data_IF_527689525240
#
_entry.id   IF_527689525240
#
_cell.length_a   1.000
_cell.length_b   1.000
_cell.length_c   1.000
_cell.angle_alpha   90.00
_cell.angle_beta   90.00
_cell.angle_gamma   90.00
#
_symmetry.space_group_name_H-M   'P 1'
#
loop_
_entity.id
_entity.type
_entity.pdbx_description
1 polymer ?
#
# COMPACT_ATOMS: atom_id res chain seq x y z
N UNK A 1 13.89 -6.49 20.04
CA UNK A 1 14.30 -7.17 18.99
C UNK A 1 12.99 -6.79 17.97
N UNK A 2 13.41 -6.14 16.56
CA UNK A 2 12.20 -6.22 15.63
C UNK A 2 11.77 -7.29 14.71
N UNK A 3 11.07 -7.91 15.22
CA UNK A 3 10.45 -9.27 13.75
C UNK A 3 10.44 -8.89 12.64
N UNK A 4 11.59 -9.54 11.61
CA UNK A 4 11.74 -9.20 10.42
C UNK A 4 11.02 -10.18 9.66
N UNK A 5 9.41 -10.03 9.60
CA UNK A 5 8.37 -10.92 8.79
C UNK A 5 9.04 -10.68 7.32
N UNK A 6 9.54 -12.15 6.86
CA UNK A 6 10.04 -11.95 5.33
C UNK A 6 9.00 -12.18 4.89
N UNK A 7 7.85 -11.20 4.04
CA UNK A 7 7.11 -11.34 3.02
C UNK A 7 7.38 -12.10 1.63
N UNK A 8 7.69 -12.85 2.02
CA UNK A 8 8.34 -14.06 1.03
C UNK A 8 6.90 -14.96 0.65
N UNK A 9 5.43 -14.81 1.20
CA UNK A 9 4.51 -15.25 0.71
C UNK A 9 3.44 -15.43 1.84
N UNK A 10 2.74 -13.89 1.37
CA UNK A 10 1.69 -13.52 2.43
C UNK A 10 0.32 -14.78 2.41
N UNK A 11 0.38 -15.52 3.61
CA UNK A 11 -0.79 -16.76 3.36
C UNK A 11 -2.01 -15.70 3.97
N UNK A 12 -3.25 -16.75 2.90
CA UNK A 12 -4.17 -15.95 3.17
C UNK A 12 -4.87 -15.91 4.46
N UNK A 13 -4.58 -16.55 5.32
CA UNK A 13 -4.71 -16.41 6.99
C UNK A 13 -4.32 -15.09 6.84
N UNK A 14 -3.52 -14.91 7.03
CA UNK A 14 -2.92 -12.89 7.40
C UNK A 14 -3.63 -12.16 6.52
N UNK A 15 -4.17 -11.96 5.14
CA UNK A 15 -5.10 -11.71 5.24
C UNK A 15 -6.59 -11.05 5.49
N UNK A 16 -6.92 -12.17 6.07
CA UNK A 16 -7.94 -12.53 6.75
C UNK A 16 -7.89 -11.15 8.32
N UNK A 17 -6.76 -11.75 8.69
CA UNK A 17 -6.30 -10.73 10.06
C UNK A 17 -5.87 -9.68 10.30
N UNK A 18 -5.88 -9.04 8.83
CA UNK A 18 -5.63 -7.68 8.24
C UNK A 18 -7.24 -6.35 8.37
N UNK A 19 -8.07 -7.50 7.38
CA UNK A 19 -9.22 -7.26 7.13
C UNK A 19 -9.99 -7.47 8.67
N UNK A 20 -9.48 -7.80 9.74
CA UNK A 20 -10.76 -8.35 10.94
C UNK A 20 -9.89 -7.08 11.57
N UNK A 21 -8.95 -6.79 12.00
CA UNK A 21 -8.01 -5.43 12.67
C UNK A 21 -8.44 -4.07 11.83
N UNK A 22 -9.05 -3.85 10.45
CA UNK A 22 -9.94 -3.22 10.27
C UNK A 22 -10.99 -3.00 10.50
N UNK A 23 -11.81 -4.06 10.85
CA UNK A 23 -13.56 -4.43 11.41
C UNK A 23 -13.37 -3.76 12.99
N UNK A 24 -12.66 -3.89 13.30
CA UNK A 24 -12.37 -3.68 14.64
C UNK A 24 -11.94 -1.96 14.66
N UNK A 25 -11.26 -1.09 14.19
CA UNK A 25 -10.97 -0.27 14.01
C UNK A 25 -12.32 0.79 13.86
N UNK A 26 -13.18 0.06 12.36
CA UNK A 26 -14.10 0.93 11.91
C UNK A 26 -15.38 1.01 13.04
N UNK A 27 -15.29 0.40 14.25
CA UNK A 27 -16.41 0.19 14.90
C UNK A 27 -16.12 1.47 16.00
N UNK A 28 -15.10 2.25 16.09
CA UNK A 28 -14.88 3.69 16.57
C UNK A 28 -15.58 4.63 16.18
N UNK A 29 -16.06 6.02 16.63
CA UNK A 29 -16.42 6.85 16.06
C UNK A 29 -15.71 7.90 15.20
N UNK A 30 -13.74 7.82 15.43
CA UNK A 30 -13.11 8.68 14.95
C UNK A 30 -13.25 9.50 13.39
N UNK A 31 -12.66 10.62 12.99
CA UNK A 31 -12.05 10.46 11.27
C UNK A 31 -11.43 9.17 10.65
N UNK A 32 -10.45 8.59 10.98
CA UNK A 32 -9.91 7.57 11.11
C UNK A 32 -10.47 6.12 10.99
N UNK A 33 -11.64 5.82 11.61
CA UNK A 33 -12.93 5.08 11.27
C UNK A 33 -12.61 4.84 10.36
N UNK A 34 -13.51 6.22 9.48
CA UNK A 34 -13.24 6.23 8.05
C UNK A 34 -12.72 5.68 6.85
N UNK A 35 -11.50 6.07 7.42
CA UNK A 35 -10.40 5.27 6.30
C UNK A 35 -10.48 4.16 6.64
N UNK A 36 -10.63 3.35 7.61
CA UNK A 36 -10.10 1.59 8.17
C UNK A 36 -11.35 1.43 7.35
N UNK A 37 -12.87 1.64 7.26
CA UNK A 37 -14.31 1.23 6.58
C UNK A 37 -13.46 1.24 5.26
N UNK A 38 -12.98 2.40 4.83
CA UNK A 38 -12.45 2.60 3.01
C UNK A 38 -11.47 0.98 2.51
N UNK A 39 -10.43 1.20 3.46
CA UNK A 39 -9.76 0.22 3.18
C UNK A 39 -10.01 -1.45 3.20
N UNK A 40 -11.25 -1.25 4.33
CA UNK A 40 -11.61 -3.10 4.65
C UNK A 40 -11.87 -3.39 2.96
N UNK A 41 -12.96 -2.15 2.89
CA UNK A 41 -13.99 -2.51 1.30
C UNK A 41 -13.10 -2.81 0.27
N UNK A 42 -11.66 -1.57 -0.17
CA UNK A 42 -11.11 -2.58 -1.15
C UNK A 42 -10.44 -3.74 -0.92
N UNK A 43 -9.85 -3.84 0.08
CA UNK A 43 -9.49 -5.37 0.63
C UNK A 43 -10.52 -6.53 -0.09
N UNK A 44 -11.58 -6.27 0.43
CA UNK A 44 -12.51 -7.43 0.15
C UNK A 44 -13.44 -7.25 -1.42
N UNK A 45 -13.11 -6.46 -2.09
CA UNK A 45 -12.98 -6.19 -3.26
C UNK A 45 -12.06 -6.97 -4.05
N UNK A 46 -11.01 -6.53 -3.74
CA UNK A 46 -9.62 -7.05 -4.22
C UNK A 46 -9.77 -8.57 -4.61
N UNK A 47 -9.74 -9.46 -3.15
CA UNK A 47 -9.99 -10.58 -2.82
C UNK A 47 -11.19 -11.41 -3.72
N UNK A 48 -12.10 -10.71 -3.50
CA UNK A 48 -13.27 -11.00 -4.23
C UNK A 48 -13.28 -11.01 -5.93
N UNK A 49 -12.77 -10.34 -6.35
CA UNK A 49 -12.20 -10.14 -7.84
C UNK A 49 -11.06 -10.70 -8.23
N UNK A 50 -10.46 -11.80 -7.45
CA UNK A 50 -9.39 -12.53 -7.79
C UNK A 50 -9.66 -13.60 -8.73
N UNK A 51 -10.93 -14.52 -8.38
CA UNK A 51 -11.15 -15.48 -9.32
C UNK A 51 -12.05 -14.92 -10.28
N UNK A 52 -12.27 -13.99 -10.46
CA UNK A 52 -13.32 -13.19 -11.66
C UNK A 52 -12.26 -12.57 -12.63
N UNK A 53 -11.74 -11.48 -11.93
CA UNK A 53 -10.78 -10.99 -13.24
C UNK A 53 -9.39 -10.51 -12.41
N UNK A 54 -8.21 -11.04 -12.78
CA UNK A 54 -7.12 -10.66 -12.24
C UNK A 54 -6.72 -9.24 -12.35
N UNK A 55 -7.46 -8.32 -13.70
CA UNK A 55 -6.91 -7.05 -13.78
C UNK A 55 -7.68 -6.15 -12.61
N UNK A 56 -9.24 -6.67 -12.40
CA UNK A 56 -9.75 -5.70 -11.68
C UNK A 56 -9.19 -5.78 -10.03
N UNK A 57 -8.61 -7.10 -10.05
CA UNK A 57 -8.29 -7.11 -8.88
C UNK A 57 -6.90 -6.95 -8.47
N UNK A 58 -6.36 -6.49 -9.64
CA UNK A 58 -4.83 -5.77 -9.70
C UNK A 58 -4.92 -4.51 -9.89
N UNK A 59 -6.02 -4.08 -9.97
CA UNK A 59 -6.22 -2.63 -10.29
C UNK A 59 -6.75 -2.07 -8.76
N UNK A 60 -7.17 -3.30 -7.98
CA UNK A 60 -7.89 -2.79 -6.53
C UNK A 60 -6.74 -2.76 -5.64
N UNK A 61 -6.03 -4.14 -5.82
CA UNK A 61 -4.63 -3.93 -4.95
C UNK A 61 -4.05 -2.44 -5.29
N UNK A 62 -3.62 -2.34 -6.45
CA UNK A 62 -2.96 -1.04 -6.59
C UNK A 62 -3.33 0.49 -5.48
N UNK A 63 -4.48 0.59 -5.85
CA UNK A 63 -5.46 1.34 -4.93
C UNK A 63 -5.35 1.32 -3.58
N UNK A 64 -5.37 0.28 -3.32
CA UNK A 64 -4.74 -0.11 -1.38
C UNK A 64 -3.06 0.64 -1.39
N UNK A 65 -2.72 0.72 -2.33
CA UNK A 65 -1.10 1.29 -2.09
C UNK A 65 -0.78 2.75 -2.91
N UNK A 66 -2.14 3.31 -3.54
CA UNK A 66 -2.75 4.73 -3.76
C UNK A 66 -3.00 5.53 -2.32
N UNK A 67 -3.93 4.91 -1.49
CA UNK A 67 -4.70 5.28 -0.56
C UNK A 67 -3.71 5.60 0.75
N UNK A 68 -2.58 4.22 0.76
CA UNK A 68 -1.54 4.21 1.92
C UNK A 68 -0.78 5.82 1.41
N UNK A 69 -0.11 5.28 0.14
CA UNK A 69 0.87 6.03 -0.08
C UNK A 69 0.30 7.64 0.35
N UNK A 70 -0.75 8.10 -0.62
CA UNK A 70 -1.54 9.65 -0.02
C UNK A 70 -1.67 10.19 1.43
N UNK A 71 -1.71 9.15 2.22
CA UNK A 71 -1.62 9.63 3.54
C UNK A 71 0.07 10.02 3.88
N UNK A 72 1.04 8.61 3.70
CA UNK A 72 2.25 9.01 4.27
C UNK A 72 2.99 10.05 3.55
N UNK A 73 2.22 10.83 2.17
CA UNK A 73 2.97 12.15 1.81
C UNK A 73 2.71 13.07 2.07
N UNK A 74 1.30 13.30 2.76
CA UNK A 74 0.46 14.30 3.44
C UNK A 74 1.09 14.39 5.29
N UNK A 75 1.84 13.26 5.61
CA UNK A 75 2.57 13.07 7.08
C UNK A 75 3.71 13.33 6.92
N UNK A 76 4.70 13.55 5.74
CA UNK A 76 6.01 13.54 5.59
C UNK A 76 6.29 15.26 5.10
N UNK A 77 6.79 15.77 6.22
CA UNK A 77 7.95 17.24 5.89
C UNK A 77 8.94 16.09 5.31
N UNK A 78 9.58 17.20 3.88
CA UNK A 78 10.26 16.86 3.16
C UNK A 78 11.92 16.06 3.74
N UNK A 79 12.40 15.44 3.39
CA UNK A 79 13.65 14.33 3.66
C UNK A 79 14.73 14.98 2.81
N UNK A 80 16.09 14.96 3.70
CA UNK A 80 17.04 15.96 3.30
C UNK A 80 17.54 15.76 1.55
N UNK A 81 17.46 17.01 1.01
CA UNK A 81 17.37 17.61 -0.05
C UNK A 81 18.20 16.71 -1.40
N UNK A 82 19.02 16.67 -1.05
CA UNK A 82 20.37 15.83 -1.86
C UNK A 82 20.12 15.10 -2.40
N UNK A 83 19.60 13.95 -1.28
CA UNK A 83 19.45 12.64 -1.58
C UNK A 83 18.62 12.16 -2.50
N UNK A 84 17.48 12.75 -1.90
CA UNK A 84 16.24 12.52 -2.27
C UNK A 84 16.07 13.44 -4.07
N UNK A 85 17.02 14.54 -4.01
CA UNK A 85 17.03 15.29 -5.81
C UNK A 85 17.72 13.87 -6.56
N UNK A 86 18.44 12.95 -6.13
CA UNK A 86 19.32 11.74 -7.10
C UNK A 86 18.48 11.00 -7.28
N UNK A 87 17.37 10.38 -6.11
CA UNK A 87 16.24 9.05 -5.93
C UNK A 87 15.30 9.93 -7.31
N UNK A 88 14.97 11.11 -7.11
CA UNK A 88 13.74 11.77 -7.79
C UNK A 88 14.76 11.48 -9.30
N UNK A 89 15.83 11.72 -9.80
CA UNK A 89 16.44 11.93 -11.36
C UNK A 89 16.75 10.33 -11.69
N UNK A 90 16.96 9.51 -10.96
CA UNK A 90 17.37 7.82 -10.59
C UNK A 90 15.92 7.29 -11.02
N UNK A 91 15.05 8.07 -10.47
CA UNK A 91 14.08 6.52 -10.46
C UNK A 91 12.86 7.37 -11.04
N UNK A 92 12.69 8.58 -11.85
CA UNK A 92 12.32 9.21 -12.88
C UNK A 92 10.84 9.74 -12.23
N UNK A 93 10.62 9.69 -11.02
CA UNK A 93 9.85 10.40 -10.07
C UNK A 93 9.11 11.85 -10.30
N UNK A 94 9.62 12.83 -11.31
CA UNK A 94 9.40 13.88 -11.50
C UNK A 94 7.62 14.12 -11.58
N UNK A 95 6.87 14.71 -10.97
CA UNK A 95 5.78 15.43 -11.09
C UNK A 95 4.47 15.05 -9.70
N UNK A 96 3.86 15.90 -8.96
CA UNK A 96 3.65 15.14 -7.01
C UNK A 96 2.06 14.57 -7.22
N UNK A 97 2.18 13.74 -8.67
CA UNK A 97 1.15 12.58 -8.38
C UNK A 97 1.33 11.78 -9.57
N UNK A 98 2.64 11.53 -9.51
CA UNK A 98 3.12 10.30 -10.69
C UNK A 98 2.91 9.06 -9.34
N UNK A 99 1.82 7.78 -9.93
CA UNK A 99 2.38 6.62 -9.73
C UNK A 99 3.45 5.83 -8.96
N UNK A 100 4.56 6.30 -9.52
CA UNK A 100 6.04 6.40 -9.22
C UNK A 100 6.20 6.52 -7.99
N UNK A 101 6.14 8.08 -7.83
CA UNK A 101 6.24 8.72 -6.59
C UNK A 101 5.77 8.16 -5.00
N UNK A 102 4.41 7.97 -5.88
CA UNK A 102 3.40 7.29 -4.26
C UNK A 102 3.86 5.65 -3.70
N UNK A 103 4.20 4.83 -4.67
CA UNK A 103 4.94 3.56 -4.17
C UNK A 103 6.05 4.11 -3.40
N UNK A 104 6.92 4.83 -4.18
CA UNK A 104 8.55 5.43 -4.07
C UNK A 104 8.15 5.92 -2.20
N UNK A 105 7.31 6.56 -2.21
CA UNK A 105 7.24 7.30 -0.70
C UNK A 105 6.73 6.12 0.11
N UNK A 106 5.66 5.35 -0.49
CA UNK A 106 5.15 4.35 0.91
C UNK A 106 6.71 3.21 0.99
N UNK A 107 7.61 2.99 0.09
CA UNK A 107 8.61 1.53 0.51
C UNK A 107 9.41 2.73 1.22
N UNK A 108 9.80 3.66 1.37
CA UNK A 108 10.67 4.45 1.91
C UNK A 108 10.51 4.85 3.52
N UNK A 109 8.87 4.53 3.84
CA UNK A 109 8.37 4.76 4.88
C UNK A 109 8.88 4.08 5.92
N UNK A 110 8.81 3.12 5.64
CA UNK A 110 8.78 1.55 6.44
C UNK A 110 9.82 0.80 6.27
N UNK A 111 10.54 0.05 6.41
CA UNK A 111 11.50 -1.08 6.49
C UNK A 111 10.33 -2.22 5.93
N UNK A 112 11.42 -2.76 4.38
CA UNK A 112 11.24 -3.76 4.00
C UNK A 112 11.65 -4.57 3.14
N UNK A 113 11.64 -5.65 2.56
CA UNK A 113 12.43 -6.24 1.33
C UNK A 113 12.80 -6.01 0.32
N UNK A 114 11.50 -5.34 -0.08
CA UNK A 114 10.95 -4.98 -1.71
C UNK A 114 12.07 -4.17 -2.76
N UNK A 115 11.97 -4.98 -4.20
CA UNK A 115 12.92 -4.34 -4.76
C UNK A 115 12.42 -2.89 -5.38
N UNK A 116 13.34 -2.22 -5.23
CA UNK A 116 12.38 -1.11 -5.53
C UNK A 116 11.94 -0.23 -6.84
N UNK A 117 13.08 -0.97 -7.91
CA UNK A 117 12.94 -1.09 -9.29
C UNK A 117 11.90 -2.09 -9.36
N UNK A 118 11.50 -3.30 -9.30
CA UNK A 118 10.58 -3.81 -9.63
C UNK A 118 9.53 -3.19 -8.84
N UNK A 119 9.16 -2.95 -7.48
CA UNK A 119 7.77 -1.88 -7.28
C UNK A 119 7.43 -0.97 -8.03
N UNK A 120 8.33 -0.28 -8.63
CA UNK A 120 8.19 1.36 -9.76
C UNK A 120 7.88 0.47 -11.23
N UNK A 121 8.24 -0.45 -11.42
CA UNK A 121 7.39 -0.85 -12.74
C UNK A 121 5.55 -1.56 -12.55
N UNK A 122 5.33 -1.76 -11.20
CA UNK A 122 4.04 -1.85 -11.08
C UNK A 122 2.86 -0.30 -11.29
N UNK A 123 3.60 0.87 -11.21
CA UNK A 123 3.21 2.10 -11.73
C UNK A 123 2.87 1.90 -13.04
N UNK A 124 4.14 1.93 -13.59
CA UNK A 124 3.49 1.76 -15.33
C UNK A 124 2.59 1.16 -15.96
N UNK A 125 2.58 -0.61 -14.79
CA UNK A 125 1.36 -1.13 -15.24
C UNK A 125 0.28 -1.40 -15.14
N UNK A 126 -0.12 -0.58 -13.77
CA UNK A 126 -1.14 0.33 -13.57
C UNK A 126 -1.69 1.21 -13.89
N UNK A 127 -0.96 1.96 -14.78
CA UNK A 127 -1.55 3.27 -16.20
C UNK A 127 -2.11 2.67 -17.04
N UNK A 128 -1.29 1.43 -17.55
CA UNK A 128 -1.44 0.57 -18.94
C UNK A 128 -2.96 0.33 -18.55
N UNK A 129 -2.98 -0.73 -17.63
CA UNK A 129 -4.20 -1.38 -17.42
C UNK A 129 -5.16 -0.42 -16.90
N UNK A 130 -4.66 0.73 -16.80
CA UNK A 130 -6.54 1.72 -16.65
C UNK A 130 -6.95 2.47 -17.83
N UNK A 131 -5.75 2.48 -19.20
CA UNK A 131 -6.32 2.81 -20.14
C UNK A 131 -6.62 1.80 -21.35
N UNK A 132 -5.69 0.68 -21.10
CA UNK A 132 -6.07 -0.56 -22.26
C UNK A 132 -6.76 -1.50 -21.44
N UNK A 133 -6.61 -2.11 -22.01
CA UNK A 133 -6.40 -3.60 -21.80
C UNK A 133 -5.48 -4.12 -22.76
N UNK A 134 -4.88 -4.79 -21.19
CA UNK A 134 -3.30 -5.46 -21.19
C UNK A 134 -3.36 -6.43 -20.63
N UNK A 135 -2.33 -7.53 -21.02
CA UNK A 135 -1.64 -8.36 -20.27
C UNK A 135 -0.81 -8.03 -18.92
N UNK A 136 -0.95 -8.91 -17.84
CA UNK A 136 0.45 -8.76 -17.13
C UNK A 136 0.91 -10.66 -16.47
N UNK A 137 1.82 -10.35 -16.35
CA UNK A 137 2.50 -11.75 -15.55
C UNK A 137 1.81 -11.90 -13.96
N UNK A 138 2.20 -13.50 -13.71
CA UNK A 138 1.49 -13.58 -12.42
C UNK A 138 2.42 -13.24 -11.49
N UNK A 139 4.01 -12.09 -11.94
CA UNK A 139 4.88 -11.90 -10.74
C UNK A 139 4.63 -10.72 -10.49
N UNK A 140 4.16 -10.37 -11.44
CA UNK A 140 3.80 -8.33 -11.08
C UNK A 140 2.24 -8.39 -10.55
N UNK A 141 1.45 -9.47 -10.59
CA UNK A 141 0.14 -9.44 -9.68
C UNK A 141 0.86 -9.86 -8.10
N UNK A 142 1.34 -11.16 -8.04
CA UNK A 142 1.56 -11.18 -6.37
C UNK A 142 2.54 -10.11 -6.36
N UNK A 143 3.29 -9.48 -6.59
CA UNK A 143 3.93 -8.26 -6.21
C UNK A 143 3.46 -7.29 -5.61
N UNK A 144 2.27 -6.30 -6.37
CA UNK A 144 1.41 -5.84 -6.13
C UNK A 144 0.06 -5.99 -5.10
N UNK A 145 -0.13 -7.42 -5.02
CA UNK A 145 -0.81 -7.81 -3.76
C UNK A 145 0.38 -7.77 -2.44
N UNK A 146 1.52 -8.65 -2.65
CA UNK A 146 2.11 -8.33 -1.31
C UNK A 146 2.58 -7.40 -0.89
N UNK A 147 2.92 -6.05 -1.92
CA UNK A 147 3.24 -4.84 -1.20
C UNK A 147 1.03 -3.87 -0.73
N UNK A 148 0.35 -4.52 -1.20
CA UNK A 148 -1.03 -3.72 -0.47
C UNK A 148 -1.30 -4.63 0.66
N UNK A 149 -1.16 -5.69 0.88
CA UNK A 149 -1.35 -6.75 1.87
C UNK A 149 -0.35 -5.70 2.86
N UNK A 150 1.12 -5.88 2.71
CA UNK A 150 2.00 -5.10 3.95
C UNK A 150 1.75 -3.87 3.99
N UNK A 151 1.38 -3.10 3.11
CA UNK A 151 1.06 -1.42 3.53
C UNK A 151 0.12 -1.28 4.53
N UNK A 152 -1.06 -2.11 3.48
CA UNK A 152 -1.96 -2.21 4.92
C UNK A 152 -2.19 -2.66 6.52
N UNK A 153 -0.72 -3.53 6.27
CA UNK A 153 -1.09 -4.28 7.76
C UNK A 153 -0.43 -3.32 8.73
N UNK A 154 0.44 -2.33 7.74
CA UNK A 154 2.01 -1.41 8.46
C UNK A 154 0.45 -0.59 9.00
N UNK A 155 -0.39 0.14 8.19
CA UNK A 155 -1.49 1.38 8.29
C UNK A 155 -2.10 0.76 9.83
N UNK A 156 -2.53 -0.30 9.48
CA UNK A 156 -3.65 -0.75 11.00
C UNK A 156 -2.95 -1.03 11.99
N UNK A 157 -1.69 -1.33 12.23
CA UNK A 157 -0.80 -1.50 13.32
C UNK A 157 -0.68 0.23 13.64
N UNK A 158 -0.56 1.21 12.87
CA UNK A 158 -0.02 2.65 13.20
C UNK A 158 -1.32 3.27 13.84
N UNK A 159 -2.13 2.89 12.97
CA UNK A 159 -3.66 3.66 13.71
C UNK A 159 -4.29 2.93 15.09
N UNK A 160 -3.57 1.50 15.26
CA UNK A 160 -4.01 0.73 16.82
C UNK A 160 -3.53 1.52 17.36
N UNK A 161 -1.91 1.79 17.31
CA UNK A 161 -0.96 2.55 18.09
C UNK A 161 -1.27 4.03 18.69
N UNK A 162 -1.37 4.62 17.81
CA UNK A 162 -1.83 6.29 17.90
C UNK A 162 -3.29 6.47 18.39
N UNK A 163 -4.15 5.43 18.13
CA UNK A 163 -5.23 5.23 18.77
C UNK A 163 -5.21 5.23 20.48
N UNK A 164 -4.10 4.65 21.04
CA UNK A 164 -4.13 4.40 22.32
C UNK A 164 -3.02 5.40 23.00
N UNK A 165 -2.66 6.78 22.28
CA UNK A 165 -1.92 7.91 22.73
C UNK A 165 -2.90 8.67 22.86
N UNK A 166 -4.08 8.88 22.45
CA UNK A 166 -4.66 9.91 22.19
C UNK A 166 -5.61 9.51 23.12
N UNK A 167 -5.95 7.83 23.93
CA UNK A 167 -7.00 7.94 24.72
C UNK A 167 -5.87 8.07 26.35
N UNK A 168 -5.07 8.72 25.94
CA UNK A 168 -4.16 8.91 27.74
C UNK A 168 -3.45 10.14 27.85
N UNK A 169 -4.45 11.57 27.04
CA UNK A 169 -4.40 12.69 27.27
C UNK A 169 -5.93 12.97 27.33
#
# INVERSE_FOLDING_TARGET
MAVQQQWSDVPNPQIYAIVEAYEQLAKRSEKRAKKAVKMRIRLKEALALEAISSRYSFLSFYNIIEIVADDLIKEQECRNGTQFAQEIVRYALAGKSSQRLKIYFLLNAFPNDFVMETALELAELRNNLTHADGDFDHVAFQLCKKIALWSSATLAVQLTINGQKESHE
#
